data_IF_261564938792
#
_entry.id   IF_261564938792
#
_cell.length_a   1.000
_cell.length_b   1.000
_cell.length_c   1.000
_cell.angle_alpha   90.00
_cell.angle_beta   90.00
_cell.angle_gamma   90.00
#
_symmetry.space_group_name_H-M   'P 1'
#
loop_
_entity.id
_entity.type
_entity.pdbx_description
1 polymer ?
#
# COMPACT_ATOMS: atom_id res chain seq x y z
N UNK A 1 41.21 51.45 -12.60
CA UNK A 1 39.73 51.17 -12.58
C UNK A 1 39.18 50.00 -12.90
N UNK A 2 39.24 49.86 -14.13
CA UNK A 2 38.71 48.92 -14.68
C UNK A 2 38.96 46.99 -14.69
N UNK A 3 40.47 46.98 -13.96
CA UNK A 3 40.96 45.89 -13.03
C UNK A 3 40.41 45.29 -12.03
N UNK A 4 39.79 45.89 -11.18
CA UNK A 4 39.36 45.95 -9.86
C UNK A 4 38.38 45.74 -10.07
N UNK A 5 37.30 46.64 -10.80
CA UNK A 5 35.64 45.47 -11.29
C UNK A 5 35.53 44.67 -11.45
N UNK A 6 36.71 44.07 -12.40
CA UNK A 6 36.38 42.88 -12.66
C UNK A 6 37.27 41.63 -11.66
N UNK A 7 38.34 41.96 -10.44
CA UNK A 7 38.51 41.35 -9.43
C UNK A 7 36.77 41.28 -8.79
N UNK A 8 36.22 42.27 -8.26
CA UNK A 8 35.13 42.45 -7.50
C UNK A 8 34.28 41.50 -8.11
N UNK A 9 33.51 41.64 -9.65
CA UNK A 9 32.43 40.99 -9.91
C UNK A 9 33.48 39.29 -10.45
N UNK A 10 34.69 38.70 -10.19
CA UNK A 10 34.81 37.73 -10.27
C UNK A 10 34.58 36.92 -8.75
N UNK A 11 35.05 37.46 -7.69
CA UNK A 11 34.62 37.31 -5.73
C UNK A 11 33.19 37.22 -5.80
N UNK A 12 32.17 37.92 -6.57
CA UNK A 12 30.99 38.17 -6.22
C UNK A 12 30.18 36.55 -6.82
N UNK A 13 30.63 36.25 -8.23
CA UNK A 13 30.56 35.53 -8.98
C UNK A 13 30.84 34.08 -8.77
N UNK A 14 31.83 34.49 -7.55
CA UNK A 14 31.94 32.64 -6.76
C UNK A 14 31.17 32.95 -5.63
N UNK A 15 31.33 34.03 -4.71
CA UNK A 15 30.41 33.63 -3.82
C UNK A 15 28.79 33.17 -3.90
N UNK A 16 28.43 33.84 -5.20
CA UNK A 16 27.08 33.31 -5.64
C UNK A 16 26.71 31.45 -5.73
N UNK A 17 28.02 31.05 -6.49
CA UNK A 17 28.45 29.58 -6.90
C UNK A 17 28.54 28.93 -5.73
N UNK A 18 28.73 29.56 -4.18
CA UNK A 18 28.87 28.60 -3.16
C UNK A 18 27.78 28.87 -2.26
N UNK A 19 27.06 29.99 -2.48
CA UNK A 19 25.67 29.81 -2.21
C UNK A 19 24.50 28.79 -2.99
N UNK A 20 24.91 28.33 -4.51
CA UNK A 20 24.49 27.04 -4.94
C UNK A 20 24.91 26.15 -4.66
N UNK A 21 25.59 25.74 -3.87
CA UNK A 21 26.02 24.34 -3.26
C UNK A 21 25.07 23.88 -2.69
N UNK A 22 24.11 22.86 -3.25
CA UNK A 22 23.61 21.99 -2.87
C UNK A 22 23.04 21.80 -1.10
N UNK A 23 22.85 23.01 -0.30
CA UNK A 23 21.85 22.59 0.75
C UNK A 23 20.30 21.63 0.23
N UNK A 24 21.21 20.04 0.85
CA UNK A 24 20.20 19.09 0.65
C UNK A 24 19.07 19.50 1.43
N UNK A 25 18.07 19.23 1.41
CA UNK A 25 16.86 19.78 1.83
C UNK A 25 16.69 18.85 3.02
N UNK A 26 16.12 19.71 4.59
CA UNK A 26 16.24 18.42 5.83
C UNK A 26 15.46 17.26 5.15
N UNK A 27 14.59 16.75 4.78
CA UNK A 27 14.04 16.06 4.33
C UNK A 27 14.77 15.02 3.41
N UNK A 28 15.57 15.08 3.08
CA UNK A 28 16.55 14.04 2.07
C UNK A 28 17.31 13.40 3.13
N UNK A 29 17.14 13.80 4.48
CA UNK A 29 17.80 12.96 5.73
C UNK A 29 16.94 11.77 5.97
N UNK A 30 15.24 12.09 6.11
CA UNK A 30 14.55 11.15 6.20
C UNK A 30 14.53 9.73 5.16
N UNK A 31 14.57 8.73 6.22
CA UNK A 31 14.78 7.35 5.95
C UNK A 31 13.32 6.64 6.23
N UNK A 32 12.26 6.09 5.00
CA UNK A 32 10.84 5.91 5.85
C UNK A 32 11.17 4.19 6.32
N UNK A 33 12.06 3.51 5.47
CA UNK A 33 12.84 2.23 5.74
C UNK A 33 12.95 1.94 7.09
N UNK A 34 13.25 3.04 8.03
CA UNK A 34 13.65 3.20 9.37
C UNK A 34 12.71 2.31 10.24
N UNK A 35 12.97 1.14 10.71
CA UNK A 35 12.29 0.47 11.80
C UNK A 35 10.95 -0.50 10.74
N UNK A 36 11.28 -0.36 9.57
CA UNK A 36 10.46 -1.62 8.89
C UNK A 36 10.46 -2.87 8.66
N UNK A 37 11.60 -3.01 9.85
CA UNK A 37 11.94 -4.93 9.51
C UNK A 37 11.26 -5.52 10.63
N UNK A 38 10.42 -6.24 10.49
CA UNK A 38 10.28 -7.54 11.30
C UNK A 38 10.78 -9.09 11.16
N UNK A 39 11.24 -9.42 12.27
CA UNK A 39 11.57 -10.54 12.15
C UNK A 39 11.24 -11.46 12.49
N UNK A 40 10.42 -12.45 11.74
CA UNK A 40 9.60 -13.25 11.46
C UNK A 40 9.88 -14.35 13.29
N UNK A 41 11.28 -14.54 13.03
CA UNK A 41 11.99 -15.84 13.92
C UNK A 41 12.49 -15.78 14.88
N UNK A 42 12.13 -14.05 15.53
CA UNK A 42 12.42 -13.70 17.22
C UNK A 42 11.77 -13.83 17.66
N UNK A 43 10.65 -15.20 18.85
CA UNK A 43 10.31 -15.48 19.18
C UNK A 43 9.40 -14.46 20.50
N UNK A 44 8.05 -14.33 20.96
CA UNK A 44 7.33 -13.58 21.37
C UNK A 44 7.96 -12.51 22.59
N UNK A 45 9.17 -12.44 22.51
CA UNK A 45 9.80 -11.61 23.36
C UNK A 45 10.30 -10.33 22.81
N UNK A 46 9.68 -10.05 21.64
CA UNK A 46 10.42 -9.03 20.61
C UNK A 46 9.62 -7.72 20.58
N UNK A 47 9.79 -6.76 21.62
CA UNK A 47 9.20 -5.61 21.89
C UNK A 47 10.26 -4.33 21.15
N UNK A 48 11.68 -5.02 20.44
CA UNK A 48 12.33 -3.90 20.06
C UNK A 48 12.61 -4.13 18.42
N UNK A 49 11.45 -5.13 17.41
CA UNK A 49 11.38 -5.10 16.19
C UNK A 49 11.18 -3.77 15.97
N UNK A 50 11.26 -3.59 14.46
CA UNK A 50 10.82 -2.34 13.97
C UNK A 50 9.44 -2.54 13.42
N UNK A 51 8.77 -1.79 13.82
CA UNK A 51 7.21 -1.85 13.38
C UNK A 51 6.62 -0.80 12.58
N UNK A 52 7.23 -0.65 11.71
CA UNK A 52 6.62 0.97 10.94
C UNK A 52 6.41 0.62 9.25
N UNK A 53 5.56 1.18 8.48
CA UNK A 53 5.36 0.87 7.52
C UNK A 53 6.19 1.83 6.06
N UNK A 54 6.84 1.89 5.25
CA UNK A 54 7.72 2.66 4.47
C UNK A 54 6.76 3.21 3.61
N UNK A 55 5.59 3.34 3.30
CA UNK A 55 4.26 3.99 2.63
C UNK A 55 4.23 5.41 2.94
N UNK A 56 3.30 6.13 2.55
CA UNK A 56 3.17 7.78 2.85
C UNK A 56 2.16 7.97 3.71
N UNK A 57 2.00 8.94 4.28
CA UNK A 57 1.46 10.04 4.97
C UNK A 57 1.65 11.11 5.23
N UNK A 58 0.18 12.04 5.37
CA UNK A 58 0.98 13.26 6.51
C UNK A 58 0.42 13.18 7.37
N UNK A 59 1.40 14.14 8.44
CA UNK A 59 1.28 14.35 9.70
C UNK A 59 -0.42 14.26 9.94
N UNK A 60 -0.70 13.86 10.92
CA UNK A 60 -2.27 13.66 11.35
C UNK A 60 -3.36 13.43 10.38
N UNK A 61 -2.85 12.74 9.22
CA UNK A 61 -3.35 12.72 8.00
C UNK A 61 -4.51 11.15 8.44
N UNK A 62 -5.32 10.76 7.90
CA UNK A 62 -6.61 9.68 7.58
C UNK A 62 -5.74 8.67 6.94
N UNK A 63 -4.97 8.97 6.00
CA UNK A 63 -4.61 7.89 5.08
C UNK A 63 -2.83 7.64 5.46
N UNK A 64 -3.13 6.39 5.31
CA UNK A 64 -1.39 5.71 5.70
C UNK A 64 -1.44 4.76 4.66
N UNK A 65 -0.43 5.16 3.56
CA UNK A 65 -1.00 4.18 2.09
C UNK A 65 0.60 3.52 1.75
N UNK A 66 0.98 2.23 2.34
CA UNK A 66 1.78 1.52 2.19
C UNK A 66 1.35 -0.01 1.56
N UNK A 67 2.27 -0.51 0.76
CA UNK A 67 2.62 -1.85 0.69
C UNK A 67 2.26 -2.85 1.68
N UNK A 68 1.82 -3.43 1.23
CA UNK A 68 1.40 -5.31 2.32
C UNK A 68 2.63 -6.61 1.68
N UNK A 69 3.26 -6.72 2.41
CA UNK A 69 4.16 -7.95 2.12
C UNK A 69 3.23 -9.06 3.30
N UNK A 70 2.69 -8.91 4.28
CA UNK A 70 2.44 -10.16 5.32
C UNK A 70 0.97 -9.93 5.71
N UNK A 71 0.20 -11.09 5.85
CA UNK A 71 -1.12 -10.69 6.46
C UNK A 71 -1.25 -11.67 7.94
N UNK A 72 -0.69 -11.03 8.69
CA UNK A 72 -1.33 -12.12 9.96
C UNK A 72 -0.54 -11.80 10.69
N UNK A 73 0.01 -12.89 11.76
CA UNK A 73 0.87 -12.62 12.89
C UNK A 73 1.08 -11.66 13.85
N UNK A 74 2.27 -11.14 13.65
CA UNK A 74 2.92 -10.06 14.87
C UNK A 74 3.48 -8.78 13.39
N UNK A 75 3.02 -8.42 12.35
CA UNK A 75 3.34 -7.94 11.78
C UNK A 75 2.62 -7.01 11.53
N UNK A 76 2.34 -5.97 12.94
CA UNK A 76 1.12 -4.49 12.94
C UNK A 76 1.15 -3.44 11.89
N UNK A 77 2.88 -3.56 10.71
CA UNK A 77 2.56 -2.69 10.00
C UNK A 77 2.17 -3.10 8.83
N UNK A 78 2.28 -4.21 8.34
CA UNK A 78 1.95 -4.96 7.38
C UNK A 78 2.87 -5.16 6.39
N UNK A 79 3.80 -4.64 6.38
CA UNK A 79 5.17 -4.71 5.44
C UNK A 79 6.24 -5.07 6.46
N UNK A 80 7.36 -5.97 6.04
CA UNK A 80 8.62 -6.35 6.69
C UNK A 80 9.73 -6.83 5.36
N UNK A 81 10.70 -5.61 5.45
CA UNK A 81 11.81 -5.65 4.64
C UNK A 81 12.32 -6.92 4.23
N UNK A 82 12.23 -7.69 4.98
CA UNK A 82 12.86 -8.82 4.68
C UNK A 82 12.00 -9.75 3.94
N UNK A 83 10.95 -9.56 3.61
CA UNK A 83 10.18 -10.00 2.19
C UNK A 83 9.93 -10.03 1.45
N UNK A 84 9.70 -10.56 0.54
CA UNK A 84 10.06 -10.42 -1.14
C UNK A 84 8.90 -10.85 -2.12
N UNK A 85 7.85 -10.40 -1.47
CA UNK A 85 6.44 -10.31 -2.35
C UNK A 85 5.93 -9.76 -1.91
N UNK A 86 5.12 -8.43 -2.15
CA UNK A 86 4.29 -7.63 -2.01
C UNK A 86 2.66 -8.34 -2.09
N UNK A 87 1.60 -8.50 -1.34
CA UNK A 87 0.24 -8.78 -1.55
C UNK A 87 -1.00 -7.43 -2.20
N UNK A 88 -0.46 -6.49 -1.87
CA UNK A 88 -1.21 -5.15 -2.37
C UNK A 88 -0.79 -3.80 -1.53
N UNK A 89 -1.81 -3.16 -1.71
CA UNK A 89 -1.20 -2.01 -1.32
C UNK A 89 -3.06 -1.10 -0.72
N UNK A 90 -2.75 -0.67 0.99
CA UNK A 90 -3.71 -0.75 1.28
C UNK A 90 -3.32 0.63 1.89
N UNK A 91 -4.29 1.59 2.33
CA UNK A 91 -5.08 2.71 2.39
C UNK A 91 -4.80 3.05 4.28
N UNK A 92 -4.47 2.42 5.04
CA UNK A 92 -4.36 2.35 6.21
C UNK A 92 -3.65 1.21 7.27
N UNK A 93 -2.78 2.61 7.42
CA UNK A 93 -1.61 1.06 8.21
C UNK A 93 -1.47 1.94 9.79
N UNK A 94 -0.78 1.32 10.40
CA UNK A 94 -0.29 1.94 11.88
C UNK A 94 0.85 1.34 12.22
N UNK A 95 1.78 2.28 12.87
CA UNK A 95 3.13 2.14 13.26
C UNK A 95 3.44 2.32 14.41
N UNK A 96 4.20 1.72 14.96
CA UNK A 96 4.42 1.76 16.63
C UNK A 96 4.23 0.35 17.34
N UNK A 97 4.49 0.09 18.84
CA UNK A 97 4.13 -0.48 20.02
C UNK A 97 3.00 -1.71 19.50
N UNK A 98 2.91 -3.27 18.52
CA UNK A 98 2.04 -3.58 18.74
C UNK A 98 1.92 -5.23 18.36
N UNK A 99 1.49 -5.83 19.30
CA UNK A 99 1.30 -7.42 18.76
C UNK A 99 0.27 -8.00 18.00
N UNK A 100 -0.43 -6.77 17.31
CA UNK A 100 -1.77 -6.59 16.78
C UNK A 100 -1.98 -5.80 15.30
N UNK A 101 -1.79 -7.03 14.88
CA UNK A 101 -1.93 -6.58 13.10
C UNK A 101 -3.68 -5.88 12.99
N UNK A 102 -3.91 -4.84 13.03
CA UNK A 102 -5.14 -4.54 12.09
C UNK A 102 -5.29 -3.40 11.05
N UNK A 103 -6.15 -2.70 10.45
CA UNK A 103 -5.91 -2.34 9.74
C UNK A 103 -5.42 -2.63 8.20
N UNK A 104 -5.04 -1.82 7.03
CA UNK A 104 -5.19 -2.53 5.95
C UNK A 104 -5.85 -2.71 4.96
N UNK A 105 -6.69 -1.91 5.18
CA UNK A 105 -7.86 -2.03 5.05
C UNK A 105 -8.34 -1.83 3.32
N UNK A 106 -8.99 -1.80 2.37
CA UNK A 106 -8.77 -1.56 0.89
C UNK A 106 -7.92 -1.65 0.00
N UNK A 107 -7.74 -3.30 0.03
CA UNK A 107 -5.86 -4.18 -0.21
C UNK A 107 -6.26 -3.50 -1.69
N UNK A 108 -5.45 -2.92 -2.95
CA UNK A 108 -5.31 -3.07 -4.34
C UNK A 108 -4.09 -3.24 -4.62
N UNK A 109 -4.57 -4.57 -5.73
CA UNK A 109 -3.42 -4.88 -6.17
C UNK A 109 -3.67 -4.79 -7.74
N UNK A 110 -2.80 -4.50 -8.76
CA UNK A 110 -2.92 -4.36 -10.32
C UNK A 110 -1.61 -5.71 -10.72
N UNK A 111 -2.91 -6.16 -11.64
CA UNK A 111 -2.17 -7.61 -12.15
C UNK A 111 -2.51 -7.65 -13.55
N UNK A 112 -1.96 -8.56 -14.28
CA UNK A 112 -2.07 -9.02 -15.69
C UNK A 112 -2.00 -10.42 -15.91
N UNK A 113 -2.71 -10.92 -16.83
CA UNK A 113 -2.88 -11.95 -17.19
C UNK A 113 -4.22 -12.48 -16.69
N UNK A 114 -3.59 -14.38 -16.22
CA UNK A 114 -4.53 -14.93 -15.45
C UNK A 114 -5.16 -14.15 -14.39
N UNK A 115 -6.67 -14.30 -13.67
CA UNK A 115 -7.00 -13.68 -12.52
C UNK A 115 -6.82 -14.72 -11.24
N UNK A 116 -5.98 -14.44 -10.59
CA UNK A 116 -6.35 -15.19 -9.33
C UNK A 116 -7.43 -14.28 -8.01
N UNK A 117 -8.07 -14.84 -7.65
CA UNK A 117 -9.14 -14.50 -6.43
C UNK A 117 -8.36 -14.64 -5.01
N UNK A 118 -7.26 -15.20 -4.95
CA UNK A 118 -6.56 -15.32 -3.73
C UNK A 118 -4.97 -15.02 -3.85
N UNK A 119 -4.42 -14.55 -2.60
CA UNK A 119 -3.49 -13.67 -2.57
C UNK A 119 -1.70 -14.82 -2.62
N UNK A 120 -2.20 -15.99 -2.50
CA UNK A 120 -1.02 -17.03 -2.17
C UNK A 120 -0.40 -16.65 -0.97
N UNK A 121 0.68 -17.79 -1.36
CA UNK A 121 1.69 -17.68 -0.24
C UNK A 121 3.13 -16.70 -0.33
N UNK A 122 4.28 -16.21 0.63
CA UNK A 122 5.46 -15.95 0.19
C UNK A 122 6.46 -17.02 -0.70
N UNK A 123 6.30 -18.49 0.35
CA UNK A 123 6.86 -19.75 -0.58
C UNK A 123 6.03 -20.06 -1.79
N UNK A 124 4.80 -19.83 -2.20
CA UNK A 124 4.53 -19.89 -3.29
C UNK A 124 3.86 -18.90 -3.94
N UNK A 125 4.32 -18.16 -4.52
CA UNK A 125 3.82 -16.60 -4.59
C UNK A 125 2.74 -17.03 -6.20
N UNK A 126 3.28 -17.80 -6.80
CA UNK A 126 2.63 -18.34 -8.45
C UNK A 126 1.45 -18.93 -7.96
N UNK A 127 0.95 -19.55 -7.25
CA UNK A 127 -0.24 -19.56 -6.44
C UNK A 127 -1.72 -19.08 -6.35
N UNK A 128 -1.36 -17.36 -6.44
CA UNK A 128 -2.09 -16.44 -6.01
C UNK A 128 -1.87 -14.92 -6.72
N UNK A 129 -2.80 -13.70 -6.25
CA UNK A 129 -2.31 -12.28 -7.07
C UNK A 129 -1.44 -11.92 -6.68
N UNK A 130 -0.57 -12.23 -5.27
CA UNK A 130 0.81 -11.67 -5.11
C UNK A 130 1.86 -11.27 -5.77
N UNK A 131 2.98 -10.84 -5.80
CA UNK A 131 3.82 -10.29 -6.91
C UNK A 131 5.21 -10.40 -6.02
N UNK A 132 6.62 -10.88 -6.75
CA UNK A 132 7.62 -10.70 -6.54
C UNK A 132 7.92 -9.13 -6.74
N UNK A 133 8.98 -9.11 -5.52
CA UNK A 133 9.64 -7.08 -5.88
C UNK A 133 10.87 -7.41 -5.31
N UNK A 134 11.62 -6.62 -5.69
CA UNK A 134 13.41 -6.31 -5.74
C UNK A 134 13.10 -5.32 -5.02
N UNK A 135 13.73 -4.61 -3.60
CA UNK A 135 14.68 -3.92 -3.08
C UNK A 135 15.44 -2.75 -3.93
N UNK A 136 16.09 -3.18 -5.28
CA UNK A 136 16.72 -2.59 -6.22
C UNK A 136 15.46 -1.94 -7.06
N UNK A 137 14.54 -2.00 -6.44
CA UNK A 137 13.42 -1.47 -7.69
C UNK A 137 12.55 -0.66 -6.34
N UNK A 138 12.06 -0.75 -5.30
CA UNK A 138 11.74 -0.13 -4.11
C UNK A 138 12.51 1.03 -4.45
N UNK A 139 11.50 2.40 -3.33
CA UNK A 139 12.13 3.85 -3.50
C UNK A 139 11.29 4.17 -2.17
N UNK A 140 11.34 4.77 -1.54
CA UNK A 140 10.22 5.31 0.13
C UNK A 140 10.85 6.69 0.38
N UNK A 141 10.08 7.73 0.01
CA UNK A 141 10.60 9.05 0.39
C UNK A 141 9.34 9.57 1.24
N UNK A 142 9.48 10.75 1.80
CA UNK A 142 8.35 11.08 3.05
C UNK A 142 6.60 11.47 2.18
N UNK A 143 7.11 11.34 0.80
CA UNK A 143 6.21 11.90 -0.21
C UNK A 143 5.91 11.34 -1.10
N UNK A 144 6.58 9.80 -0.94
CA UNK A 144 5.88 9.48 -2.40
C UNK A 144 6.92 7.74 -2.03
N UNK A 145 6.34 6.71 -2.48
CA UNK A 145 6.80 5.27 -2.12
C UNK A 145 6.58 5.09 -4.22
N UNK A 146 7.77 4.06 -4.29
CA UNK A 146 7.74 3.37 -5.61
C UNK A 146 8.14 2.21 -5.62
N UNK A 147 7.64 0.89 -6.02
CA UNK A 147 8.02 -0.15 -6.30
C UNK A 147 8.09 -0.75 -8.01
N UNK A 148 8.23 -2.11 -8.27
CA UNK A 148 8.21 -2.47 -9.09
C UNK A 148 7.59 -3.80 -9.15
N UNK A 149 6.22 -4.18 -9.05
CA UNK A 149 6.04 -5.51 -9.31
C UNK A 149 6.62 -6.31 -10.56
N UNK A 150 7.45 -6.94 -9.87
CA UNK A 150 8.16 -8.34 -11.17
C UNK A 150 7.57 -9.29 -11.81
N UNK A 151 5.95 -9.51 -11.18
CA UNK A 151 5.71 -10.72 -11.88
C UNK A 151 4.48 -10.28 -13.07
N UNK A 152 4.13 -9.08 -12.63
CA UNK A 152 3.57 -8.52 -13.71
C UNK A 152 3.85 -7.27 -14.39
N UNK A 153 5.56 -6.92 -14.43
CA UNK A 153 6.36 -5.70 -14.87
C UNK A 153 5.07 -4.44 -14.78
N UNK A 154 4.73 -4.57 -14.08
CA UNK A 154 4.11 -3.23 -13.14
C UNK A 154 4.71 -2.28 -12.23
N UNK A 155 4.78 -1.43 -12.55
CA UNK A 155 5.35 0.28 -11.93
C UNK A 155 3.96 0.40 -11.14
N UNK A 156 4.50 0.57 -9.58
CA UNK A 156 3.55 1.43 -8.64
C UNK A 156 3.62 2.20 -8.20
N UNK A 157 3.69 3.48 -8.10
CA UNK A 157 4.18 4.67 -7.20
C UNK A 157 2.86 5.18 -6.48
N UNK A 158 2.93 5.61 -5.29
CA UNK A 158 2.35 6.12 -4.18
C UNK A 158 2.11 7.36 -3.64
N UNK A 159 1.36 8.16 -3.32
CA UNK A 159 1.53 9.52 -2.71
C UNK A 159 -0.13 9.84 -1.55
N UNK A 160 0.51 10.30 -0.55
CA UNK A 160 -0.93 10.99 0.21
C UNK A 160 -1.64 11.97 0.44
N UNK A 161 -2.46 12.39 0.83
CA UNK A 161 -2.70 13.76 1.50
C UNK A 161 -3.73 13.33 2.62
N UNK A 162 -4.51 14.57 3.32
CA UNK A 162 -4.61 14.14 4.92
C UNK A 162 -5.80 13.68 4.73
N UNK A 163 -6.76 13.35 3.78
CA UNK A 163 -7.70 12.57 3.70
C UNK A 163 -7.97 11.61 2.45
N UNK A 164 -6.92 11.64 1.63
CA UNK A 164 -7.03 10.78 0.29
C UNK A 164 -5.41 10.17 -0.12
N UNK A 165 -5.34 8.65 -0.23
CA UNK A 165 -4.19 8.09 -1.10
C UNK A 165 -4.62 8.39 -2.59
N UNK A 166 -3.24 8.23 -3.46
CA UNK A 166 -3.20 8.33 -5.01
C UNK A 166 -2.27 6.93 -5.32
N UNK A 167 -2.26 6.25 -6.11
CA UNK A 167 -2.02 5.27 -6.90
C UNK A 167 -2.16 5.00 -7.85
N UNK A 168 -0.41 5.38 -8.55
CA UNK A 168 -0.33 5.42 -10.30
C UNK A 168 0.18 3.81 -10.55
N UNK A 169 -0.13 3.23 -11.27
CA UNK A 169 -0.11 1.95 -12.18
C UNK A 169 0.26 2.21 -13.76
N UNK A 170 1.86 2.01 -13.59
CA UNK A 170 2.04 1.63 -15.35
C UNK A 170 2.11 0.42 -15.01
N UNK A 171 1.85 0.35 -16.26
CA UNK A 171 1.32 -1.10 -16.71
C UNK A 171 2.39 -1.63 -18.05
N UNK A 172 2.65 -2.48 -17.96
CA UNK A 172 2.96 -2.97 -19.40
C UNK A 172 2.30 -3.44 -20.68
N UNK A 173 2.15 -3.16 -22.13
CA UNK A 173 0.78 -3.90 -23.18
C UNK A 173 0.55 -4.92 -22.82
N UNK A 174 -0.60 -5.17 -22.39
CA UNK A 174 -1.19 -6.38 -21.87
C UNK A 174 -2.68 -5.93 -22.23
N UNK A 175 -3.63 -7.36 -22.41
CA UNK A 175 -4.71 -7.41 -23.30
C UNK A 175 -5.47 -7.50 -21.55
N UNK A 176 -5.26 -8.02 -21.04
CA UNK A 176 -5.59 -8.69 -19.38
C UNK A 176 -5.09 -7.79 -18.42
N UNK A 177 -5.50 -6.20 -18.43
CA UNK A 177 -4.86 -5.60 -17.40
C UNK A 177 -6.05 -4.94 -16.52
N UNK A 178 -5.70 -5.48 -15.39
CA UNK A 178 -6.76 -4.88 -14.23
C UNK A 178 -6.05 -4.49 -12.79
N UNK A 179 -7.38 -3.75 -12.34
CA UNK A 179 -6.99 -3.69 -10.37
C UNK A 179 -8.33 -4.80 -9.89
N UNK A 180 -7.61 -5.15 -8.77
CA UNK A 180 -8.22 -6.36 -7.97
C UNK A 180 -8.33 -5.34 -6.92
N UNK A 181 -9.18 -5.31 -5.85
CA UNK A 181 -9.63 -4.93 -4.61
C UNK A 181 -10.07 -5.88 -3.61
N UNK A 182 -9.09 -5.91 -2.53
CA UNK A 182 -9.46 -7.62 -1.47
C UNK A 182 -9.98 -6.59 -0.44
N UNK A 183 -11.51 -6.40 0.02
CA UNK A 183 -12.43 -6.09 0.79
C UNK A 183 -12.03 -6.96 2.03
N UNK A 184 -12.02 -8.12 2.19
CA UNK A 184 -12.11 -8.91 2.85
C UNK A 184 -10.73 -9.11 3.87
N UNK A 185 -9.64 -8.77 3.15
CA UNK A 185 -8.64 -8.49 4.10
C UNK A 185 -8.40 -7.68 4.68
N UNK A 186 -7.64 -7.50 6.06
CA UNK A 186 -7.32 -6.77 7.28
C UNK A 186 -5.99 -7.30 7.56
N UNK A 187 -4.91 -6.98 8.20
CA UNK A 187 -3.57 -7.14 8.28
C UNK A 187 -3.66 -8.53 9.52
N UNK A 188 -4.46 -8.34 10.32
CA UNK A 188 -4.47 -9.15 11.59
C UNK A 188 -5.68 -9.76 11.91
N UNK A 189 -6.33 -9.54 10.06
CA UNK A 189 -7.83 -10.98 10.24
C UNK A 189 -8.64 -10.97 8.64
N UNK A 190 -10.02 -10.88 8.77
CA UNK A 190 -10.63 -10.28 7.50
C UNK A 190 -12.27 -9.66 7.92
N UNK A 191 -12.39 -9.10 7.14
CA UNK A 191 -13.48 -8.43 7.74
C UNK A 191 -14.45 -9.20 7.57
N UNK A 192 -15.55 -8.61 8.47
CA UNK A 192 -17.13 -9.91 8.28
C UNK A 192 -18.02 -9.10 7.42
N UNK A 193 -18.44 -8.11 7.00
CA UNK A 193 -19.46 -7.46 5.99
C UNK A 193 -18.09 -6.69 5.05
N UNK A 194 -19.19 -6.55 4.18
CA UNK A 194 -18.47 -6.01 2.98
C UNK A 194 -19.70 -5.16 2.12
N UNK A 195 -19.27 -4.32 1.34
CA UNK A 195 -19.97 -3.51 -0.07
C UNK A 195 -19.24 -2.83 -0.50
N UNK A 196 -19.87 -3.03 -1.91
CA UNK A 196 -19.32 -1.93 -3.27
C UNK A 196 -20.30 -1.92 -4.39
N UNK A 197 -20.21 -0.77 -4.70
CA UNK A 197 -21.29 -0.21 -5.99
C UNK A 197 -20.31 0.38 -6.78
N UNK A 198 -20.16 0.05 -8.22
CA UNK A 198 -20.05 0.88 -9.51
C UNK A 198 -20.60 1.81 -9.18
N UNK A 199 -20.63 2.73 -9.21
CA UNK A 199 -21.54 4.15 -9.34
C UNK A 199 -21.71 4.45 -10.34
N UNK A 200 -20.42 4.65 -11.49
CA UNK A 200 -20.08 4.53 -13.00
C UNK A 200 -18.95 4.36 -13.61
N UNK A 201 -18.25 4.57 -14.50
CA UNK A 201 -17.48 3.78 -15.19
C UNK A 201 -15.73 4.23 -14.74
N UNK A 202 -16.18 5.39 -13.51
CA UNK A 202 -14.85 5.84 -13.22
C UNK A 202 -15.31 6.06 -11.79
N UNK A 203 -15.77 5.46 -11.30
CA UNK A 203 -16.65 5.62 -9.61
C UNK A 203 -16.96 4.14 -8.81
N UNK A 204 -15.78 4.11 -8.03
CA UNK A 204 -16.49 2.81 -7.05
C UNK A 204 -16.99 3.60 -5.39
N UNK A 205 -17.53 2.85 -4.70
CA UNK A 205 -17.57 3.14 -3.56
C UNK A 205 -17.99 1.84 -2.99
N UNK A 206 -17.59 2.13 -1.55
CA UNK A 206 -18.13 0.84 -0.59
C UNK A 206 -17.71 1.30 0.84
N UNK A 207 -17.59 -0.30 1.41
CA UNK A 207 -17.48 -0.02 2.72
C UNK A 207 -17.50 -1.52 3.68
N UNK A 208 -16.41 -1.74 4.32
CA UNK A 208 -15.93 -2.84 5.14
C UNK A 208 -16.28 -3.27 6.56
N UNK A 209 -16.65 -3.83 7.29
CA UNK A 209 -17.01 -3.72 8.66
C UNK A 209 -16.01 -4.65 9.28
N UNK A 210 -14.88 -4.58 10.49
CA UNK A 210 -13.99 -5.14 10.91
C UNK A 210 -14.59 -5.48 12.55
N UNK A 211 -14.71 -6.68 12.75
CA UNK A 211 -15.31 -6.93 13.70
C UNK A 211 -14.36 -7.82 14.49
N UNK A 212 -14.26 -8.32 16.19
CA UNK A 212 -13.36 -8.92 16.82
C UNK A 212 -13.45 -10.23 16.40
N UNK A 213 -14.58 -10.81 15.61
CA UNK A 213 -14.97 -12.29 15.64
C UNK A 213 -13.86 -12.80 14.37
N UNK A 214 -13.70 -11.87 13.48
CA UNK A 214 -12.43 -12.45 12.13
C UNK A 214 -10.95 -11.93 12.73
N UNK A 215 -10.67 -11.61 13.54
CA UNK A 215 -9.62 -11.22 13.83
C UNK A 215 -9.08 -9.68 14.56
N UNK A 216 -8.10 -9.05 14.06
CA UNK A 216 -7.91 -8.23 14.63
C UNK A 216 -7.36 -7.87 15.70
N UNK A 217 -7.45 -6.41 15.95
CA UNK A 217 -6.50 -5.60 17.43
C UNK A 217 -7.07 -6.25 18.38
N UNK A 218 -6.39 -6.29 19.70
CA UNK A 218 -7.21 -6.25 21.09
C UNK A 218 -7.90 -7.91 21.46
N UNK A 219 -7.60 -8.17 22.62
CA UNK A 219 -8.09 -9.28 23.09
C UNK A 219 -8.77 -8.52 24.51
N UNK A 220 -10.35 -8.59 24.48
CA UNK A 220 -11.43 -8.47 25.19
C UNK A 220 -12.12 -7.36 24.63
N UNK A 221 -12.22 -6.16 26.07
CA UNK A 221 -12.91 -5.17 25.89
C UNK A 221 -12.20 -4.02 24.93
N UNK A 222 -11.16 -4.32 24.24
CA UNK A 222 -10.63 -3.29 23.66
C UNK A 222 -10.63 -3.97 22.45
N UNK A 223 -11.54 -4.84 21.59
CA UNK A 223 -11.01 -5.13 20.65
C UNK A 223 -11.77 -4.47 19.36
N UNK A 224 -11.25 -4.14 18.64
CA UNK A 224 -11.33 -3.41 17.23
C UNK A 224 -12.26 -3.74 16.70
N UNK A 225 -13.59 -2.81 16.57
CA UNK A 225 -15.35 -3.27 15.75
C UNK A 225 -15.20 -1.82 14.97
N UNK A 226 -14.81 -2.05 13.76
CA UNK A 226 -15.10 -0.41 13.15
C UNK A 226 -15.71 -0.41 11.77
N UNK A 227 -16.08 0.16 11.03
CA UNK A 227 -16.96 0.07 10.12
C UNK A 227 -15.94 1.44 9.10
N UNK A 228 -15.29 0.62 7.98
CA UNK A 228 -14.46 2.10 7.00
C UNK A 228 -15.10 2.42 5.77
N UNK A 229 -15.31 3.59 5.29
CA UNK A 229 -16.11 3.74 4.28
C UNK A 229 -14.85 4.10 3.27
N UNK A 230 -15.01 4.10 1.94
CA UNK A 230 -13.88 4.10 0.55
C UNK A 230 -15.15 4.98 -0.32
N UNK A 231 -14.04 6.04 -0.87
CA UNK A 231 -14.77 6.38 -2.17
C UNK A 231 -13.44 6.19 -3.49
N UNK A 232 -13.46 5.34 -4.30
CA UNK A 232 -12.27 5.91 -4.99
C UNK A 232 -13.07 6.48 -6.73
N UNK A 233 -11.89 7.27 -7.50
CA UNK A 233 -12.20 7.41 -8.56
C UNK A 233 -10.70 7.11 -9.54
N UNK A 234 -11.17 6.46 -10.69
CA UNK A 234 -10.17 5.35 -11.40
C UNK A 234 -9.77 6.95 -12.59
N UNK A 235 -8.52 7.36 -12.94
CA UNK A 235 -8.12 8.16 -14.12
C UNK A 235 -9.08 7.65 -15.59
N UNK A 236 -8.80 6.38 -15.89
CA UNK A 236 -9.75 6.04 -16.86
C UNK A 236 -10.94 5.12 -16.74
N UNK A 237 -12.03 5.23 -17.81
CA UNK A 237 -13.29 4.18 -17.28
C UNK A 237 -12.76 3.02 -17.23
N UNK A 238 -13.64 2.40 -16.74
CA UNK A 238 -13.72 0.92 -16.19
C UNK A 238 -14.24 0.37 -17.77
N UNK A 239 -13.55 -0.34 -18.01
CA UNK A 239 -14.39 -0.99 -19.30
C UNK A 239 -15.22 -2.62 -18.84
N UNK A 240 -15.14 -3.48 -18.18
CA UNK A 240 -15.51 -4.44 -17.53
C UNK A 240 -14.86 -4.44 -15.95
N UNK A 241 -15.94 -5.27 -15.22
CA UNK A 241 -15.77 -5.26 -13.72
C UNK A 241 -16.41 -6.66 -13.34
N UNK A 242 -15.87 -6.92 -12.48
CA UNK A 242 -16.69 -8.76 -11.94
C UNK A 242 -16.33 -8.66 -10.43
N UNK A 243 -17.29 -9.65 -9.80
CA UNK A 243 -17.01 -9.92 -8.05
C UNK A 243 -16.51 -11.33 -8.11
N UNK A 244 -15.89 -11.46 -7.17
CA UNK A 244 -15.73 -13.02 -6.60
C UNK A 244 -15.99 -12.68 -4.70
N UNK A 245 -16.08 -14.05 -4.62
CA UNK A 245 -16.21 -14.36 -2.86
C UNK A 245 -15.11 -15.75 -2.57
N UNK A 246 -14.79 -15.76 -1.26
CA UNK A 246 -14.65 -17.25 -1.03
C UNK A 246 -15.04 -18.42 -1.33
N UNK A 247 -16.74 -18.76 -1.82
CA UNK A 247 -17.03 -19.83 -2.31
C UNK A 247 -17.09 -19.56 -3.31
N UNK A 248 -16.58 -18.86 -4.59
CA UNK A 248 -16.30 -18.76 -5.88
C UNK A 248 -14.73 -19.74 -6.15
N UNK A 249 -14.49 -20.57 -6.88
CA UNK A 249 -13.58 -21.16 -6.95
C UNK A 249 -12.29 -20.09 -7.91
N UNK A 250 -11.28 -20.45 -7.70
CA UNK A 250 -10.10 -19.75 -8.38
C UNK A 250 -10.05 -19.57 -9.94
N UNK A 251 -10.27 -18.03 -10.70
CA UNK A 251 -10.10 -18.26 -12.03
C UNK A 251 -11.84 -17.89 -12.32
N UNK A 252 -12.49 -18.00 -11.46
CA UNK A 252 -14.08 -17.79 -11.84
C UNK A 252 -14.40 -16.07 -11.48
N UNK A 253 -14.71 -15.24 -11.84
CA UNK A 253 -15.37 -13.96 -11.77
C UNK A 253 -16.78 -13.77 -11.70
N UNK A 254 -17.59 -13.29 -10.97
CA UNK A 254 -18.93 -12.94 -11.56
C UNK A 254 -19.43 -10.94 -11.44
N UNK A 255 -19.83 -10.98 -12.76
CA UNK A 255 -20.27 -10.05 -12.48
C UNK A 255 -21.27 -9.31 -12.00
N UNK A 256 -21.12 -8.15 -11.05
CA UNK A 256 -21.86 -7.42 -10.22
C UNK A 256 -23.00 -7.33 -10.84
N UNK A 257 -24.14 -7.36 -10.88
CA UNK A 257 -25.45 -6.75 -11.07
C UNK A 257 -26.48 -6.50 -10.22
N UNK A 258 -25.95 -6.86 -8.80
CA UNK A 258 -26.60 -6.33 -7.38
C UNK A 258 -25.92 -6.20 -6.59
N UNK A 259 -25.95 -5.52 -5.88
CA UNK A 259 -25.02 -5.03 -4.69
C UNK A 259 -26.18 -5.69 -3.28
N UNK A 260 -26.71 -6.72 -3.16
CA UNK A 260 -26.88 -7.47 -2.38
C UNK A 260 -26.63 -9.20 -1.65
N UNK A 261 -25.41 -9.49 -2.49
CA UNK A 261 -24.84 -10.73 -2.03
C UNK A 261 -23.70 -10.07 -0.88
N UNK A 262 -23.91 -10.61 0.32
CA UNK A 262 -22.83 -10.71 1.48
C UNK A 262 -21.56 -11.10 1.73
N UNK A 263 -20.93 -11.38 0.48
CA UNK A 263 -19.64 -12.48 0.20
C UNK A 263 -18.84 -11.51 -0.85
N UNK A 264 -17.94 -10.42 -1.08
CA UNK A 264 -17.62 -9.87 -2.09
C UNK A 264 -16.13 -9.43 -1.62
N UNK A 265 -15.34 -9.62 -2.09
CA UNK A 265 -13.99 -9.16 -2.01
C UNK A 265 -13.21 -8.26 -2.95
#
# INVERSE_FOLDING_TARGET
>A
MMKTINRLVLVLLFSIRIFLSNAHELVDYVNPMIGATTLDNIGNTDLGLGKTFPGVCTPFGLVQLSPDTKTGGDNGSGYSYHHTTIEGFSFTHMSGIGWYGDLGNFLVMPTTGKLHTFKGTEENPDEGYRSRFSHETESAHIDKYEVKLDDYDIKVELTAAPRSGMIRFTYPEHEESRIQIDLARRIGGTSTEQFVEVVDNHIIRGWMKCTPENGGWGNGAGQANYTIYFYCLFSRPLVDFGIWSADIPEGISRKNESNDDENYY
#
